data_IF_249131820262
#
_entry.id   IF_249131820262
#
_cell.length_a   1.000
_cell.length_b   1.000
_cell.length_c   1.000
_cell.angle_alpha   90.00
_cell.angle_beta   90.00
_cell.angle_gamma   90.00
#
_symmetry.space_group_name_H-M   'P 1'
#
loop_
_entity.id
_entity.type
_entity.pdbx_description
1 polymer ?
#
# COMPACT_ATOMS: atom_id res chain seq x y z
N UNK A 1 -68.32 20.28 23.26
CA UNK A 1 -66.59 20.70 22.55
C UNK A 1 -66.18 19.39 22.16
N UNK A 2 -66.05 19.29 20.68
CA UNK A 2 -65.79 18.16 19.51
C UNK A 2 -64.45 18.61 19.73
N UNK A 3 -63.37 18.02 20.08
CA UNK A 3 -61.55 17.95 19.67
C UNK A 3 -61.90 17.34 18.37
N UNK A 4 -61.39 18.36 16.91
CA UNK A 4 -61.49 17.77 15.99
C UNK A 4 -59.93 17.20 15.80
N UNK A 5 -59.86 16.25 16.07
CA UNK A 5 -58.37 15.28 15.66
C UNK A 5 -58.31 15.52 13.91
N UNK A 6 -57.98 16.63 13.84
CA UNK A 6 -57.12 16.96 12.34
C UNK A 6 -55.99 16.11 11.85
N UNK A 7 -56.34 14.75 11.50
CA UNK A 7 -55.28 13.72 11.10
C UNK A 7 -54.79 14.44 9.94
N UNK A 8 -53.24 14.18 9.99
CA UNK A 8 -52.75 15.34 8.77
C UNK A 8 -52.91 14.61 7.35
N UNK A 9 -52.91 15.40 6.27
CA UNK A 9 -52.96 14.52 5.15
C UNK A 9 -52.05 13.85 4.95
N UNK A 10 -52.19 12.47 4.21
CA UNK A 10 -51.31 11.90 3.81
C UNK A 10 -49.68 12.01 2.83
N UNK A 11 -49.95 12.92 2.24
CA UNK A 11 -48.74 13.86 1.81
C UNK A 11 -47.93 14.69 2.81
N UNK A 12 -48.43 14.65 4.08
CA UNK A 12 -47.16 15.29 4.72
C UNK A 12 -46.76 14.11 5.77
N UNK A 13 -47.39 12.91 5.89
CA UNK A 13 -46.51 11.48 6.45
C UNK A 13 -45.45 11.21 4.95
N UNK A 14 -45.78 11.08 3.97
CA UNK A 14 -44.74 10.85 2.82
C UNK A 14 -43.73 11.69 3.23
N UNK A 15 -43.72 12.87 3.38
CA UNK A 15 -42.70 14.32 3.34
C UNK A 15 -42.22 13.69 4.13
N UNK A 16 -43.04 13.29 5.66
CA UNK A 16 -41.86 13.57 6.88
C UNK A 16 -41.13 12.11 6.71
N UNK A 17 -41.35 11.24 6.36
CA UNK A 17 -40.98 9.93 6.28
C UNK A 17 -39.76 10.09 4.90
N UNK A 18 -40.01 10.89 3.89
CA UNK A 18 -38.52 11.19 3.12
C UNK A 18 -37.65 11.48 4.06
N UNK A 19 -37.66 12.82 4.17
CA UNK A 19 -37.03 13.70 5.35
C UNK A 19 -36.75 12.73 6.42
N UNK A 20 -37.56 11.90 7.48
CA UNK A 20 -36.66 10.90 8.04
C UNK A 20 -35.44 10.13 7.72
N UNK A 21 -36.18 9.37 6.69
CA UNK A 21 -34.85 8.41 5.57
C UNK A 21 -33.84 8.98 5.05
N UNK A 22 -33.61 10.24 4.66
CA UNK A 22 -32.55 10.95 4.06
C UNK A 22 -31.68 11.17 5.40
N UNK A 23 -32.50 11.77 6.35
CA UNK A 23 -31.24 12.24 7.94
C UNK A 23 -31.15 11.03 7.97
N UNK A 24 -31.49 9.94 8.81
CA UNK A 24 -31.02 8.65 9.13
C UNK A 24 -29.69 8.46 7.76
N UNK A 25 -30.25 8.31 6.72
CA UNK A 25 -28.65 7.85 5.63
C UNK A 25 -28.10 9.14 6.07
N UNK A 26 -28.40 10.30 5.60
CA UNK A 26 -27.19 11.02 5.78
C UNK A 26 -26.25 11.37 6.63
N UNK A 27 -27.36 11.13 8.22
CA UNK A 27 -26.20 10.99 9.69
C UNK A 27 -25.89 9.64 9.55
N UNK A 28 -26.14 8.40 9.02
CA UNK A 28 -25.19 6.91 8.94
C UNK A 28 -24.28 7.02 8.27
N UNK A 29 -24.63 8.12 7.06
CA UNK A 29 -23.25 7.92 5.95
C UNK A 29 -22.30 9.17 6.75
N UNK A 30 -23.02 9.63 7.50
CA UNK A 30 -21.83 10.85 8.00
C UNK A 30 -20.76 9.93 9.23
N UNK A 31 -21.66 9.36 10.29
CA UNK A 31 -21.14 8.75 11.27
C UNK A 31 -20.18 7.44 10.61
N UNK A 32 -20.46 6.84 9.87
CA UNK A 32 -19.65 5.83 9.18
C UNK A 32 -18.59 6.31 8.63
N UNK A 33 -18.61 7.50 7.75
CA UNK A 33 -17.36 8.35 7.44
C UNK A 33 -16.80 8.36 8.61
N UNK A 34 -16.86 9.67 9.88
CA UNK A 34 -15.91 9.64 10.90
C UNK A 34 -15.77 8.51 11.32
N UNK A 35 -16.73 7.87 11.77
CA UNK A 35 -16.19 6.02 12.51
C UNK A 35 -14.98 5.62 11.56
N UNK A 36 -15.10 5.18 10.04
CA UNK A 36 -14.41 4.96 9.63
C UNK A 36 -12.87 5.63 9.30
N UNK A 37 -12.92 6.72 9.32
CA UNK A 37 -11.81 7.59 9.18
C UNK A 37 -10.86 7.11 10.53
N UNK A 38 -11.36 7.35 11.61
CA UNK A 38 -10.90 7.26 13.22
C UNK A 38 -10.17 5.70 12.73
N UNK A 39 -11.00 4.38 12.45
CA UNK A 39 -10.83 2.95 12.35
C UNK A 39 -10.19 3.19 11.51
N UNK A 40 -9.40 3.81 10.02
CA UNK A 40 -8.44 3.58 9.53
C UNK A 40 -6.63 4.47 9.77
N UNK A 41 -7.27 5.39 10.64
CA UNK A 41 -6.06 6.08 11.31
C UNK A 41 -5.87 5.38 12.44
N UNK A 42 -6.55 4.79 13.13
CA UNK A 42 -6.26 3.88 14.58
C UNK A 42 -5.79 2.39 14.01
N UNK A 43 -6.12 1.90 12.98
CA UNK A 43 -4.59 0.78 12.42
C UNK A 43 -3.68 1.00 12.03
N UNK A 44 -3.41 2.49 11.01
CA UNK A 44 -2.23 3.11 11.13
C UNK A 44 -1.13 3.06 12.17
N UNK A 45 -1.99 3.81 13.18
CA UNK A 45 -0.62 3.85 14.27
C UNK A 45 -0.58 2.50 14.77
N UNK A 46 -1.29 1.49 14.68
CA UNK A 46 -0.49 0.16 15.72
C UNK A 46 0.35 -0.41 14.36
N UNK A 47 -0.30 -0.58 13.22
CA UNK A 47 0.84 -1.29 12.87
C UNK A 47 2.18 -0.50 12.37
N UNK A 48 2.35 1.00 12.95
CA UNK A 48 3.35 1.82 12.86
C UNK A 48 4.30 1.08 14.08
N UNK A 49 3.24 0.97 15.62
CA UNK A 49 3.85 0.72 16.46
C UNK A 49 4.13 -1.08 16.37
N UNK A 50 4.18 -1.79 15.40
CA UNK A 50 4.37 -3.11 15.32
C UNK A 50 4.79 -3.19 14.12
N UNK A 51 5.70 -2.36 13.50
CA UNK A 51 6.88 -2.85 12.64
C UNK A 51 8.21 -3.08 13.88
N UNK A 52 9.27 -4.69 13.29
CA UNK A 52 10.00 -5.16 14.11
C UNK A 52 11.22 -3.82 13.22
N UNK A 53 11.64 -2.92 13.96
CA UNK A 53 12.42 -2.02 13.78
C UNK A 53 13.46 -2.28 14.68
N UNK A 54 13.74 -3.57 15.49
CA UNK A 54 14.24 -3.56 16.83
C UNK A 54 16.01 -3.40 16.22
N UNK A 55 16.49 -1.94 16.64
CA UNK A 55 18.12 -1.39 16.59
C UNK A 55 18.64 -1.60 15.25
N UNK A 56 17.56 -1.16 13.56
CA UNK A 56 18.12 -0.75 12.79
C UNK A 56 18.43 0.51 12.79
N UNK A 57 19.25 1.14 12.07
CA UNK A 57 19.71 2.45 11.81
C UNK A 57 18.22 3.16 11.00
N UNK A 58 17.69 4.52 11.78
CA UNK A 58 16.79 5.33 10.92
C UNK A 58 16.73 5.81 10.37
N UNK A 59 18.42 6.00 9.68
CA UNK A 59 19.35 7.05 8.58
C UNK A 59 20.37 6.74 8.54
N UNK A 60 20.91 7.53 7.49
CA UNK A 60 22.79 8.18 7.78
C UNK A 60 23.15 9.37 7.54
N UNK A 61 24.38 10.13 8.76
CA UNK A 61 24.69 11.24 7.90
C UNK A 61 25.43 11.35 6.86
N UNK A 62 25.10 12.49 6.30
CA UNK A 62 26.04 12.64 4.90
C UNK A 62 27.37 13.62 5.59
N UNK A 63 28.53 13.77 5.06
CA UNK A 63 29.33 14.21 4.99
C UNK A 63 29.18 16.00 5.68
N UNK A 64 28.21 16.22 5.14
CA UNK A 64 27.65 17.46 5.15
C UNK A 64 26.48 17.70 6.76
N UNK A 65 26.24 16.73 7.62
CA UNK A 65 25.86 16.40 8.52
C UNK A 65 24.02 16.48 8.08
N UNK A 66 23.74 16.27 6.95
CA UNK A 66 22.28 16.14 6.50
C UNK A 66 21.59 14.54 6.69
N UNK A 67 20.35 14.16 7.19
CA UNK A 67 19.96 12.94 7.33
C UNK A 67 19.35 12.56 6.27
N UNK A 68 19.97 11.41 5.89
CA UNK A 68 19.47 11.09 4.77
C UNK A 68 18.96 9.10 5.06
N UNK A 69 18.24 8.45 3.95
CA UNK A 69 17.89 7.38 3.84
C UNK A 69 17.67 6.70 2.46
N UNK A 70 17.94 5.46 2.67
CA UNK A 70 18.17 4.50 1.31
C UNK A 70 17.32 3.48 1.16
N UNK A 71 16.40 3.29 0.46
CA UNK A 71 15.18 2.48 0.28
C UNK A 71 15.51 1.89 -1.14
N UNK A 72 14.83 0.48 -0.91
CA UNK A 72 14.39 -0.30 -2.20
C UNK A 72 13.07 -0.29 -2.19
N UNK A 73 12.52 -0.23 -3.15
CA UNK A 73 10.92 -0.21 -3.78
C UNK A 73 11.30 -1.42 -5.08
N UNK A 74 10.34 -2.35 -4.92
CA UNK A 74 9.82 -3.20 -5.71
C UNK A 74 8.35 -2.88 -6.18
N UNK A 75 7.76 -3.00 -7.56
CA UNK A 75 6.78 -3.03 -7.92
C UNK A 75 5.93 -5.03 -8.89
N UNK A 76 5.42 -5.29 -8.12
CA UNK A 76 5.30 -6.63 -9.07
C UNK A 76 3.38 -6.04 -9.22
N UNK A 77 2.94 -5.74 -10.85
CA UNK A 77 1.62 -5.65 -11.46
C UNK A 77 1.19 -6.75 -11.79
N UNK A 78 1.60 -7.72 -11.35
CA UNK A 78 0.92 -9.10 -11.74
C UNK A 78 0.88 -9.33 -13.50
N UNK A 79 1.64 -8.49 -13.81
CA UNK A 79 1.68 -9.24 -15.33
C UNK A 79 2.51 -10.19 -15.67
N UNK A 80 2.25 -11.20 -16.39
CA UNK A 80 2.98 -11.92 -17.40
C UNK A 80 4.03 -11.55 -18.39
N UNK A 81 5.23 -12.23 -17.58
CA UNK A 81 6.04 -12.03 -18.85
C UNK A 81 6.00 -12.95 -19.94
N UNK A 82 5.73 -14.08 -19.49
CA UNK A 82 5.04 -14.84 -20.83
C UNK A 82 4.29 -16.21 -19.98
N UNK A 83 3.48 -17.12 -20.80
CA UNK A 83 2.65 -17.87 -20.21
C UNK A 83 3.03 -18.98 -18.87
N UNK A 84 4.07 -18.76 -18.32
CA UNK A 84 4.61 -19.34 -16.89
C UNK A 84 5.30 -18.92 -16.02
N UNK A 85 6.06 -17.33 -16.63
CA UNK A 85 6.52 -16.63 -15.79
C UNK A 85 5.89 -14.81 -15.55
N UNK A 86 5.84 -14.72 -14.42
CA UNK A 86 5.82 -13.44 -13.71
C UNK A 86 6.80 -12.27 -14.09
N UNK A 87 6.93 -10.93 -13.71
CA UNK A 87 7.63 -10.17 -13.36
C UNK A 87 7.61 -9.18 -12.25
N UNK A 88 8.51 -8.92 -11.98
CA UNK A 88 8.54 -7.66 -11.05
C UNK A 88 9.43 -6.42 -10.94
N UNK A 89 9.53 -5.39 -10.76
CA UNK A 89 10.36 -4.13 -11.24
C UNK A 89 11.00 -4.01 -9.77
N UNK A 90 12.07 -3.68 -10.42
CA UNK A 90 12.97 -3.72 -8.80
C UNK A 90 14.19 -2.21 -8.82
N UNK A 91 13.97 -1.14 -8.23
CA UNK A 91 14.39 0.04 -8.04
C UNK A 91 15.48 -0.35 -6.60
N UNK A 92 16.95 -0.59 -6.64
CA UNK A 92 17.83 -0.54 -5.13
C UNK A 92 18.53 1.08 -5.27
N UNK A 93 18.77 1.45 -4.01
CA UNK A 93 19.46 2.06 -3.50
C UNK A 93 19.08 3.46 -3.95
N UNK A 94 17.74 4.02 -3.82
CA UNK A 94 17.01 5.40 -3.65
C UNK A 94 17.36 6.24 -2.45
N UNK A 95 18.09 7.53 -2.44
CA UNK A 95 18.69 8.31 -1.74
C UNK A 95 17.51 9.42 -1.54
N UNK A 96 17.26 9.90 -0.31
CA UNK A 96 15.85 10.89 -0.21
C UNK A 96 16.16 10.98 1.61
N UNK A 97 16.27 12.11 1.43
CA UNK A 97 15.52 12.79 2.95
C UNK A 97 14.98 12.03 3.75
N UNK A 98 15.82 11.88 5.28
CA UNK A 98 15.06 11.40 6.51
C UNK A 98 13.33 11.97 6.79
N UNK A 99 12.66 10.73 6.92
CA UNK A 99 11.24 11.61 7.08
C UNK A 99 10.33 11.60 5.74
N UNK A 100 10.88 11.37 4.31
CA UNK A 100 10.18 11.08 3.50
C UNK A 100 9.49 9.45 3.37
N UNK A 101 8.54 9.86 2.91
CA UNK A 101 7.25 9.05 2.77
C UNK A 101 7.43 8.13 1.83
N UNK A 102 6.59 6.92 1.52
CA UNK A 102 6.56 5.87 0.31
C UNK A 102 6.19 6.49 -1.14
N UNK A 103 5.46 7.51 -0.71
CA UNK A 103 4.90 8.25 -2.45
C UNK A 103 6.12 9.27 -2.47
N UNK A 104 7.17 9.43 -1.92
CA UNK A 104 8.34 10.45 -2.08
C UNK A 104 9.25 9.43 -2.91
N UNK A 105 9.24 8.11 -2.21
CA UNK A 105 10.15 7.36 -2.69
C UNK A 105 9.76 6.61 -4.29
N UNK A 106 8.07 6.23 -4.45
CA UNK A 106 7.71 6.18 -5.61
C UNK A 106 7.85 7.56 -6.94
N UNK A 107 8.26 8.86 -6.17
CA UNK A 107 7.98 9.40 -7.50
C UNK A 107 9.99 9.98 -7.34
N UNK A 108 10.36 9.33 -6.64
CA UNK A 108 12.14 9.51 -7.06
C UNK A 108 12.79 8.01 -7.32
N UNK A 109 11.99 7.06 -7.77
CA UNK A 109 12.72 5.61 -8.41
C UNK A 109 13.44 5.81 -9.64
N UNK A 110 13.59 7.01 -10.13
CA UNK A 110 14.59 7.26 -11.43
C UNK A 110 15.88 7.74 -10.67
N UNK A 111 15.82 7.63 -9.34
CA UNK A 111 17.24 8.28 -8.90
C UNK A 111 17.69 6.62 -8.46
N UNK A 112 17.28 5.47 -8.65
CA UNK A 112 18.02 4.47 -7.95
C UNK A 112 19.21 3.79 -8.56
N UNK A 113 20.03 3.85 -7.56
CA UNK A 113 21.31 2.97 -8.15
C UNK A 113 21.42 2.18 -9.26
N UNK A 114 20.48 0.94 -9.22
CA UNK A 114 20.75 -0.22 -9.73
C UNK A 114 18.85 -0.32 -9.89
N UNK A 115 18.64 -0.84 -11.46
CA UNK A 115 17.56 -1.20 -11.05
C UNK A 115 16.71 -2.54 -11.86
N UNK A 116 16.38 -3.42 -12.07
CA UNK A 116 16.57 -4.87 -12.51
C UNK A 116 14.56 -5.79 -12.56
N UNK A 117 14.71 -6.06 -13.62
CA UNK A 117 13.85 -7.03 -13.64
C UNK A 117 14.07 -8.31 -12.87
N UNK A 118 12.90 -8.64 -12.23
CA UNK A 118 12.71 -10.08 -11.11
C UNK A 118 11.96 -10.95 -11.65
N UNK A 119 12.32 -11.65 -12.92
CA UNK A 119 11.42 -12.80 -13.27
C UNK A 119 11.62 -14.11 -12.36
N UNK A 120 10.05 -14.79 -12.40
CA UNK A 120 9.66 -15.63 -11.58
C UNK A 120 8.59 -16.69 -11.46
N UNK A 121 8.90 -17.88 -12.13
CA UNK A 121 7.99 -19.22 -12.28
C UNK A 121 6.58 -18.84 -11.62
N UNK A 122 5.62 -18.67 -12.32
CA UNK A 122 4.01 -18.59 -11.58
C UNK A 122 3.57 -20.04 -10.77
N UNK A 123 4.36 -21.02 -11.07
CA UNK A 123 4.10 -21.85 -9.94
C UNK A 123 5.39 -21.90 -9.30
N UNK A 124 6.09 -21.33 -9.20
CA UNK A 124 7.16 -21.15 -7.70
C UNK A 124 8.35 -20.16 -8.08
N UNK A 125 7.98 -18.99 -7.47
CA UNK A 125 7.70 -17.73 -6.99
C UNK A 125 8.83 -17.56 -6.38
N UNK A 126 9.52 -18.48 -5.60
CA UNK A 126 10.46 -18.25 -4.56
C UNK A 126 11.89 -18.23 -4.90
N UNK A 127 12.05 -18.33 -6.62
CA UNK A 127 13.50 -17.93 -7.61
C UNK A 127 13.14 -17.19 -8.20
N UNK A 128 14.11 -16.31 -8.12
CA UNK A 128 14.25 -14.70 -9.36
C UNK A 128 15.52 -15.30 -10.38
N UNK A 129 14.91 -15.15 -11.67
CA UNK A 129 16.30 -14.49 -12.47
C UNK A 129 16.00 -12.89 -12.59
N UNK A 130 17.23 -12.23 -12.18
CA UNK A 130 17.44 -10.67 -11.88
C UNK A 130 18.04 -10.40 -13.49
N UNK A 131 17.65 -9.48 -13.88
CA UNK A 131 17.46 -9.29 -15.36
C UNK A 131 18.19 -7.72 -14.97
N UNK A 132 19.39 -6.96 -15.43
CA UNK A 132 19.49 -5.46 -14.88
C UNK A 132 19.10 -4.65 -16.39
N UNK A 133 18.52 -3.89 -15.76
CA UNK A 133 17.35 -3.11 -16.89
C UNK A 133 18.94 -1.44 -16.89
N UNK A 134 19.44 -2.00 -18.45
CA UNK A 134 20.26 -0.77 -18.85
C UNK A 134 19.74 0.86 -18.95
N UNK A 135 18.56 1.24 -19.15
CA UNK A 135 18.15 2.32 -19.60
C UNK A 135 16.82 2.03 -18.31
N UNK A 136 17.22 2.41 -17.32
CA UNK A 136 16.04 2.93 -16.28
C UNK A 136 15.21 3.86 -16.17
N UNK A 137 15.51 4.93 -17.04
CA UNK A 137 14.14 5.99 -17.38
C UNK A 137 13.21 5.27 -18.57
N UNK A 138 14.04 4.21 -19.08
CA UNK A 138 12.42 3.91 -20.03
C UNK A 138 11.36 3.08 -19.26
N UNK A 139 12.14 2.70 -18.16
CA UNK A 139 10.91 2.33 -17.10
C UNK A 139 9.88 3.14 -16.62
N UNK A 140 9.04 3.86 -17.16
CA UNK A 140 8.10 4.70 -16.66
C UNK A 140 7.12 4.26 -15.81
N UNK A 141 6.96 4.95 -14.50
CA UNK A 141 5.96 4.98 -13.70
C UNK A 141 4.67 5.53 -13.52
N UNK A 142 3.53 5.49 -14.14
CA UNK A 142 2.23 6.50 -14.43
C UNK A 142 1.90 6.09 -12.67
N UNK A 143 1.82 6.74 -11.63
CA UNK A 143 0.81 6.51 -10.52
C UNK A 143 0.01 7.75 -10.27
N UNK A 144 -1.58 6.93 -10.32
CA UNK A 144 -2.82 7.73 -9.57
C UNK A 144 -2.77 7.62 -8.08
N UNK A 145 -3.15 8.57 -7.52
CA UNK A 145 -3.33 8.25 -6.23
C UNK A 145 -4.72 8.86 -5.82
N UNK A 146 -5.46 8.10 -4.98
CA UNK A 146 -6.91 8.36 -4.57
C UNK A 146 -6.56 8.94 -2.93
N UNK A 147 -7.80 9.63 -2.15
CA UNK A 147 -7.83 10.35 -1.34
C UNK A 147 -8.84 9.76 -0.37
N UNK A 148 -9.21 8.90 0.94
CA UNK A 148 -9.91 8.31 1.52
C UNK A 148 -9.14 8.96 3.02
N UNK A 149 -10.24 9.79 3.71
CA UNK A 149 -10.21 10.58 5.11
C UNK A 149 -8.57 10.80 4.81
N UNK A 150 -8.43 12.10 4.41
CA UNK A 150 -7.24 12.83 4.02
C UNK A 150 -5.94 11.79 4.20
N UNK A 151 -5.82 10.44 3.66
CA UNK A 151 -4.96 10.09 3.97
C UNK A 151 -4.70 9.48 2.37
N UNK A 152 -3.65 9.18 1.23
CA UNK A 152 -3.58 8.71 0.20
C UNK A 152 -3.34 7.58 0.15
N UNK A 153 -3.43 7.04 -1.00
CA UNK A 153 -3.49 5.44 -1.64
C UNK A 153 -3.10 5.52 -2.71
N UNK A 154 -2.46 4.10 -3.30
CA UNK A 154 -2.25 4.09 -4.84
C UNK A 154 -3.30 3.29 -5.37
N UNK A 155 -4.06 4.50 -6.34
CA UNK A 155 -5.43 4.13 -7.12
C UNK A 155 -4.93 3.24 -8.00
N UNK A 156 -3.89 3.76 -9.03
CA UNK A 156 -3.64 3.18 -10.07
C UNK A 156 -1.91 3.35 -10.46
N UNK A 157 -1.68 2.13 -11.01
CA UNK A 157 -0.09 1.97 -11.50
C UNK A 157 -0.20 1.79 -12.95
N UNK A 158 0.51 2.53 -13.95
CA UNK A 158 0.66 1.99 -15.36
C UNK A 158 -0.77 1.42 -15.65
N UNK A 159 -1.96 1.95 -15.51
CA UNK A 159 -2.89 2.34 -16.36
C UNK A 159 -4.66 0.75 -15.15
N UNK A 160 -3.28 0.27 -14.31
CA UNK A 160 -3.70 -0.74 -14.15
C UNK A 160 -4.33 -0.32 -12.46
N UNK A 161 -5.38 -0.03 -12.36
CA UNK A 161 -6.45 0.28 -11.18
C UNK A 161 -6.85 -0.27 -9.93
N UNK A 162 -7.41 -0.14 -9.05
CA UNK A 162 -7.93 -1.04 -8.29
C UNK A 162 -9.54 -1.63 -8.00
N UNK A 163 -10.03 -2.74 -8.56
CA UNK A 163 -11.43 -2.95 -8.68
C UNK A 163 -11.94 -3.64 -7.51
N UNK A 164 -13.12 -2.67 -6.49
CA UNK A 164 -13.47 -3.35 -5.93
C UNK A 164 -14.58 -3.76 -6.20
N UNK A 165 -15.00 -4.62 -7.18
CA UNK A 165 -15.69 -5.54 -7.57
C UNK A 165 -15.18 -6.76 -7.48
N UNK A 166 -13.69 -7.26 -7.53
CA UNK A 166 -12.95 -8.36 -7.38
C UNK A 166 -12.13 -8.41 -6.38
N UNK A 167 -11.97 -7.23 -5.49
CA UNK A 167 -11.16 -6.82 -4.17
C UNK A 167 -9.94 -6.84 -5.02
N UNK A 168 -9.87 -6.82 -6.00
CA UNK A 168 -8.34 -6.37 -6.60
C UNK A 168 -7.81 -4.97 -5.65
N UNK A 169 -6.36 -4.95 -5.67
CA UNK A 169 -5.99 -3.67 -4.89
C UNK A 169 -4.87 -3.65 -4.98
N UNK A 170 -3.72 -2.09 -4.98
CA UNK A 170 -2.48 -2.24 -4.57
C UNK A 170 -1.93 -2.29 -3.18
N UNK A 171 -1.47 -3.33 -2.73
CA UNK A 171 -1.25 -3.68 -1.53
C UNK A 171 0.36 -3.58 -1.24
N UNK A 172 0.92 -2.88 0.11
CA UNK A 172 1.98 -2.26 0.24
C UNK A 172 2.83 -3.63 1.23
N UNK A 173 3.94 -4.17 1.02
CA UNK A 173 4.65 -4.86 2.02
C UNK A 173 6.24 -3.96 2.30
N UNK A 174 6.53 -4.61 3.59
CA UNK A 174 7.75 -3.71 4.29
C UNK A 174 8.55 -5.14 4.58
N UNK A 175 10.11 -5.28 4.47
CA UNK A 175 10.63 -6.35 4.20
C UNK A 175 10.87 -6.50 6.09
N UNK A 176 10.34 -7.29 6.81
CA UNK A 176 10.73 -7.54 8.20
C UNK A 176 11.87 -8.72 8.81
N UNK A 177 13.07 -7.74 8.89
CA UNK A 177 14.42 -8.14 9.02
C UNK A 177 14.52 -9.19 9.92
N UNK A 178 13.38 -9.27 11.13
CA UNK A 178 13.45 -10.01 12.45
C UNK A 178 12.86 -11.65 11.98
N UNK A 179 11.66 -11.05 11.30
CA UNK A 179 11.15 -12.54 10.90
C UNK A 179 11.46 -13.22 9.51
N UNK A 180 12.51 -12.24 8.89
CA UNK A 180 12.63 -12.46 7.59
C UNK A 180 11.81 -12.86 6.26
N UNK A 181 10.72 -12.15 6.64
CA UNK A 181 9.10 -12.27 5.56
C UNK A 181 9.05 -10.88 5.40
N UNK A 182 8.33 -10.24 4.09
CA UNK A 182 7.45 -9.67 3.82
C UNK A 182 6.14 -9.43 4.91
N UNK A 183 5.76 -8.32 5.66
CA UNK A 183 4.45 -7.88 6.24
C UNK A 183 4.25 -6.80 5.58
N UNK A 184 2.58 -7.53 5.60
CA UNK A 184 1.46 -6.33 4.73
C UNK A 184 1.37 -4.97 5.71
N UNK A 185 1.79 -3.77 4.96
CA UNK A 185 1.72 -2.63 5.48
C UNK A 185 0.16 -1.80 5.72
N UNK A 186 -0.29 -1.90 6.09
CA UNK A 186 -1.59 -0.92 6.65
C UNK A 186 -1.65 0.05 6.53
N UNK A 187 -0.23 0.88 6.63
CA UNK A 187 -0.17 2.02 6.89
C UNK A 187 -0.18 3.18 5.38
N UNK A 188 -0.85 4.08 5.29
CA UNK A 188 -1.36 5.00 4.50
C UNK A 188 0.46 5.30 3.33
N UNK A 189 0.49 5.51 2.40
CA UNK A 189 1.89 5.59 1.63
C UNK A 189 1.91 6.81 1.89
N UNK A 190 1.40 8.08 1.94
CA UNK A 190 1.76 9.05 2.31
C UNK A 190 2.15 9.77 4.09
N UNK A 191 1.88 8.23 5.07
CA UNK A 191 2.38 8.32 6.26
C UNK A 191 3.42 7.60 7.08
N UNK A 192 4.12 6.73 6.02
CA UNK A 192 4.67 5.59 6.50
C UNK A 192 5.51 6.31 5.81
N UNK A 193 7.03 6.80 6.71
CA UNK A 193 8.15 7.07 6.34
C UNK A 193 9.24 5.88 6.82
N UNK A 194 10.00 5.31 5.52
CA UNK A 194 10.89 4.32 5.71
C UNK A 194 12.40 4.99 6.44
N UNK A 195 12.91 4.01 7.08
CA UNK A 195 14.24 4.04 7.58
C UNK A 195 15.15 3.95 6.39
N UNK A 196 16.28 3.72 6.92
CA UNK A 196 17.59 3.19 6.11
C UNK A 196 17.72 2.17 6.09
N UNK A 197 18.03 1.24 4.78
CA UNK A 197 17.83 -0.19 4.64
C UNK A 197 16.69 -1.13 4.43
N UNK A 198 15.45 0.15 4.69
CA UNK A 198 14.10 -0.23 4.49
C UNK A 198 13.90 -0.57 2.62
N UNK A 199 13.15 -1.60 2.66
CA UNK A 199 12.52 -2.52 1.85
C UNK A 199 11.27 -2.74 1.40
N UNK A 200 10.64 -1.77 0.23
CA UNK A 200 9.12 -1.99 0.06
C UNK A 200 8.58 -3.18 -0.98
N UNK A 201 7.30 -3.73 -0.92
CA UNK A 201 7.44 -4.07 -2.27
C UNK A 201 5.68 -3.97 -2.63
N UNK A 202 5.13 -3.49 -3.71
CA UNK A 202 4.41 -2.96 -3.91
C UNK A 202 3.45 -4.37 -5.38
N UNK A 203 2.20 -4.20 -5.04
CA UNK A 203 1.81 -5.82 -5.31
C UNK A 203 0.32 -5.61 -5.66
N UNK A 204 0.19 -5.82 -6.68
CA UNK A 204 -1.48 -5.61 -7.41
C UNK A 204 -2.14 -7.05 -7.41
N UNK A 205 -2.76 -7.31 -6.20
CA UNK A 205 -3.30 -9.12 -6.04
C UNK A 205 -5.07 -8.54 -5.19
N UNK A 206 -5.67 -9.52 -5.41
CA UNK A 206 -7.16 -10.04 -4.66
C UNK A 206 -6.91 -9.84 -3.05
N UNK A 207 -7.64 -8.33 -2.96
CA UNK A 207 -7.60 -8.34 -1.16
C UNK A 207 -8.51 -9.63 -0.41
N UNK A 208 -7.33 -10.64 0.46
CA UNK A 208 -7.77 -12.24 0.90
C UNK A 208 -8.10 -13.44 -0.42
N UNK A 209 -7.47 -13.17 -1.32
CA UNK A 209 -6.85 -14.22 -2.40
C UNK A 209 -6.08 -14.54 -1.57
N UNK A 210 -6.50 -16.04 -1.52
CA UNK A 210 -5.39 -17.04 -0.14
C UNK A 210 -4.47 -17.60 -1.61
N UNK A 211 -3.35 -17.32 -1.17
CA UNK A 211 -2.45 -16.85 0.00
C UNK A 211 -2.25 -15.58 0.43
N UNK A 212 -2.70 -15.23 1.66
CA UNK A 212 -2.32 -14.04 2.14
C UNK A 212 -1.41 -14.82 3.53
N UNK A 213 -0.11 -14.72 3.45
CA UNK A 213 1.14 -14.80 3.90
C UNK A 213 0.51 -15.47 5.84
N UNK A 214 -0.72 -16.53 6.06
CA UNK A 214 -0.49 -17.12 7.26
C UNK A 214 -0.22 -18.62 6.94
N UNK A 215 -0.56 -19.50 6.10
CA UNK A 215 -1.38 -20.75 6.06
C UNK A 215 -0.67 -21.76 4.71
N UNK A 216 0.37 -21.43 3.88
CA UNK A 216 0.45 -22.38 3.08
C UNK A 216 2.11 -23.53 3.72
N UNK A 217 2.71 -23.19 4.52
CA UNK A 217 3.90 -23.58 4.64
C UNK A 217 5.09 -23.46 3.28
N UNK A 218 4.74 -22.92 2.44
CA UNK A 218 5.75 -23.15 0.93
C UNK A 218 6.29 -21.55 1.99
N UNK A 219 7.89 -21.49 1.22
CA UNK A 219 8.60 -20.37 1.34
C UNK A 219 8.01 -19.19 0.40
N UNK A 220 7.71 -17.71 0.83
CA UNK A 220 7.34 -16.53 0.34
C UNK A 220 8.54 -16.84 -0.83
N UNK A 221 7.72 -15.78 -1.89
CA UNK A 221 8.21 -15.69 -3.12
C UNK A 221 10.07 -14.76 -3.56
N UNK A 222 10.34 -14.16 -2.37
CA UNK A 222 11.17 -13.31 -1.18
C UNK A 222 11.98 -13.41 -0.90
N UNK A 223 11.78 -15.24 -0.01
CA UNK A 223 12.73 -15.57 0.99
C UNK A 223 14.21 -15.57 0.89
N UNK A 224 15.11 -15.38 -0.58
CA UNK A 224 16.07 -14.78 -1.05
C UNK A 224 16.50 -13.64 -0.68
N UNK A 225 15.68 -13.03 -0.45
CA UNK A 225 15.70 -11.76 -0.37
C UNK A 225 17.10 -10.97 0.56
N UNK A 226 18.09 -11.44 -0.16
CA UNK A 226 19.36 -10.64 0.71
C UNK A 226 19.67 -9.10 0.91
N UNK A 227 18.41 -8.81 1.88
CA UNK A 227 18.36 -7.42 2.05
C UNK A 227 19.44 -7.54 2.91
N UNK A 228 20.07 -6.17 2.82
CA UNK A 228 21.60 -6.20 3.49
C UNK A 228 21.57 -6.08 5.07
N UNK A 229 21.56 -7.61 5.47
CA UNK A 229 21.69 -8.26 6.52
C UNK A 229 23.42 -8.60 6.50
N UNK A 230 24.11 -7.17 6.60
CA UNK A 230 25.94 -7.48 6.54
C UNK A 230 25.88 -6.22 7.20
N UNK A 231 25.74 -5.99 8.96
CA UNK A 231 26.93 -4.91 9.67
C UNK A 231 26.04 -3.53 9.80
#
# INVERSE_FOLDING_TARGET
MSEDNVVPPFKYWVILLVFLVSVISVGSAIGFQTFGSGFIENMNKYNLYEIGRGGRLLYYETPMGEKMVRVDIGFDLNTTYNETHGVAYWFEGIELPYGSTIIDVIQNIHKANMTELRVYDLNNSSVFERILVQDPQSLQFAVTYGNISGMRYIDEINGIKNDPATMAQWMIYFWDAEKKTFVYLTASPDKFTPAHKDTIIILYDIFGGWPADCCSGGGWEYNEYEGSLTR
#
